data_IF_078689277214
#
_entry.id   IF_078689277214
#
_cell.length_a   1.000
_cell.length_b   1.000
_cell.length_c   1.000
_cell.angle_alpha   90.00
_cell.angle_beta   90.00
_cell.angle_gamma   90.00
#
_symmetry.space_group_name_H-M   'P 1'
#
loop_
_entity.id
_entity.type
_entity.pdbx_description
1 polymer ?
#
# COMPACT_ATOMS: atom_id res chain seq x y z
N UNK A 1 13.09 -29.25 9.66
CA UNK A 1 12.85 -27.58 9.01
C UNK A 1 11.89 -27.70 8.42
N UNK A 2 10.75 -28.51 9.26
CA UNK A 2 9.20 -28.03 9.06
C UNK A 2 8.33 -26.45 9.54
N UNK A 3 9.30 -25.74 10.40
CA UNK A 3 8.46 -24.88 11.30
C UNK A 3 8.34 -23.74 10.67
N UNK A 4 8.95 -23.10 10.39
CA UNK A 4 8.86 -21.79 9.51
C UNK A 4 7.94 -21.73 8.29
N UNK A 5 7.81 -23.01 7.19
CA UNK A 5 6.56 -22.70 6.36
C UNK A 5 5.28 -22.77 7.61
N UNK A 6 4.91 -23.70 8.29
CA UNK A 6 3.95 -24.02 8.91
C UNK A 6 3.40 -22.67 10.04
N UNK A 7 4.39 -22.25 10.39
CA UNK A 7 4.04 -20.70 11.38
C UNK A 7 3.60 -19.28 10.35
N UNK A 8 4.05 -19.08 9.11
CA UNK A 8 3.71 -18.46 7.98
C UNK A 8 2.33 -18.57 7.76
N UNK A 9 1.91 -19.87 7.26
CA UNK A 9 0.92 -20.25 6.86
C UNK A 9 -0.38 -19.90 8.23
N UNK A 10 -0.19 -20.33 9.34
CA UNK A 10 -1.07 -20.16 10.54
C UNK A 10 -1.19 -18.59 10.79
N UNK A 11 -0.54 -17.67 10.63
CA UNK A 11 -0.25 -16.40 10.76
C UNK A 11 -1.19 -15.57 9.59
N UNK A 12 -1.05 -16.30 8.71
CA UNK A 12 -2.07 -15.87 7.43
C UNK A 12 -3.32 -16.19 7.74
N UNK A 13 -3.93 -17.47 7.66
CA UNK A 13 -4.86 -17.72 8.14
C UNK A 13 -5.76 -17.50 9.38
N UNK A 14 -5.08 -16.84 10.30
CA UNK A 14 -5.59 -16.04 11.45
C UNK A 14 -5.57 -14.85 11.19
N UNK A 15 -4.79 -13.81 10.75
CA UNK A 15 -5.04 -12.82 10.21
C UNK A 15 -6.32 -12.73 8.93
N UNK A 16 -6.28 -13.64 7.82
CA UNK A 16 -8.10 -13.63 7.34
C UNK A 16 -9.04 -13.57 8.43
N UNK A 17 -8.85 -14.58 9.43
CA UNK A 17 -9.91 -14.94 10.11
C UNK A 17 -10.43 -13.44 11.14
N UNK A 18 -9.12 -12.53 11.16
CA UNK A 18 -9.51 -11.34 12.09
C UNK A 18 -10.57 -10.51 11.01
N UNK A 19 -9.63 -10.51 9.95
CA UNK A 19 -10.33 -10.07 8.40
C UNK A 19 -11.83 -10.03 8.71
N UNK A 20 -11.71 -11.14 8.25
CA UNK A 20 -13.34 -11.95 8.03
C UNK A 20 -14.27 -11.37 9.21
N UNK A 21 -13.84 -11.36 10.43
CA UNK A 21 -14.25 -11.19 11.58
C UNK A 21 -14.73 -8.72 11.13
N UNK A 22 -13.81 -8.40 10.55
CA UNK A 22 -13.96 -7.15 10.78
C UNK A 22 -15.11 -6.72 9.13
N UNK A 23 -14.70 -7.45 8.48
CA UNK A 23 -15.13 -7.24 7.32
C UNK A 23 -16.89 -8.04 6.82
N UNK A 24 -16.90 -9.42 7.41
CA UNK A 24 -17.41 -10.21 6.88
C UNK A 24 -16.95 -10.99 5.86
N UNK A 25 -17.64 -12.24 5.93
CA UNK A 25 -17.44 -13.23 4.86
C UNK A 25 -17.45 -13.19 3.69
N UNK A 26 -18.83 -12.40 3.33
CA UNK A 26 -18.79 -12.01 1.83
C UNK A 26 -18.21 -10.83 0.85
N UNK A 27 -17.94 -10.36 1.70
CA UNK A 27 -17.00 -8.91 1.45
C UNK A 27 -15.71 -9.61 1.38
N UNK A 28 -15.06 -10.12 2.54
CA UNK A 28 -13.66 -10.86 2.18
C UNK A 28 -13.51 -12.17 1.03
N UNK A 29 -14.50 -13.37 0.58
CA UNK A 29 -14.74 -13.78 -0.22
C UNK A 29 -14.97 -13.50 -1.73
N UNK A 30 -16.09 -11.93 -2.06
CA UNK A 30 -15.51 -11.28 -3.03
C UNK A 30 -14.71 -10.55 -3.69
N UNK A 31 -13.01 -10.49 -2.96
CA UNK A 31 -12.14 -10.07 -3.05
C UNK A 31 -11.73 -9.02 -2.35
N UNK A 32 -9.96 -8.86 -1.97
CA UNK A 32 -9.68 -8.16 -1.70
C UNK A 32 -8.68 -7.36 -2.04
N UNK A 33 -8.15 -6.03 -1.85
CA UNK A 33 -6.88 -5.83 -2.28
C UNK A 33 -5.90 -5.39 -1.11
N UNK A 34 -4.20 -5.80 -0.96
CA UNK A 34 -3.66 -5.70 -0.08
C UNK A 34 -2.99 -4.04 -0.38
N UNK A 35 -2.99 -3.29 0.40
CA UNK A 35 -2.07 -1.86 -0.05
C UNK A 35 -1.15 -1.54 1.52
N UNK A 36 -0.11 -1.58 1.54
CA UNK A 36 0.58 -1.04 2.68
C UNK A 36 -0.29 0.33 3.57
N UNK A 37 -0.57 -0.01 4.57
CA UNK A 37 -1.12 1.27 5.23
C UNK A 37 -0.25 2.77 4.58
N UNK A 38 1.74 2.16 5.11
CA UNK A 38 2.06 3.72 4.98
C UNK A 38 2.28 4.24 3.74
N UNK A 39 1.83 3.58 2.74
CA UNK A 39 1.43 4.14 1.39
C UNK A 39 0.33 5.75 1.93
N UNK A 40 -0.68 5.08 2.91
CA UNK A 40 -1.84 5.77 2.81
C UNK A 40 -1.65 7.20 3.90
N UNK A 41 -1.17 6.53 4.45
CA UNK A 41 -0.04 7.58 5.47
C UNK A 41 0.74 8.11 5.31
N UNK A 42 1.59 8.01 4.48
CA UNK A 42 2.52 9.07 4.21
C UNK A 42 2.08 9.41 2.64
N UNK A 43 1.19 9.45 2.36
CA UNK A 43 0.70 10.05 1.21
C UNK A 43 0.80 11.09 0.60
N UNK A 44 1.07 12.15 1.01
CA UNK A 44 1.44 13.58 1.69
C UNK A 44 2.79 13.68 0.74
N UNK A 45 3.52 12.83 2.02
CA UNK A 45 5.39 13.24 1.83
C UNK A 45 5.73 12.46 0.50
N UNK A 46 4.81 11.38 -0.21
CA UNK A 46 4.67 10.76 -1.12
C UNK A 46 4.82 11.55 -2.77
N UNK A 47 4.17 13.03 -2.06
CA UNK A 47 3.37 13.79 -3.43
C UNK A 47 2.12 13.39 -3.90
N UNK A 48 1.83 12.26 -3.41
CA UNK A 48 0.10 12.00 -4.18
C UNK A 48 -1.20 12.53 -3.33
N UNK A 49 -1.80 12.91 -3.99
CA UNK A 49 -3.12 13.17 -3.58
C UNK A 49 -4.33 12.49 -3.46
N UNK A 50 -5.29 13.01 -3.54
CA UNK A 50 -6.57 12.05 -3.19
C UNK A 50 -6.49 11.02 -4.76
N UNK A 51 -6.81 11.83 -5.81
CA UNK A 51 -7.04 11.30 -7.30
C UNK A 51 -5.52 10.19 -7.44
N UNK A 52 -4.45 10.60 -7.01
CA UNK A 52 -3.53 9.78 -7.19
C UNK A 52 -3.39 8.31 -6.53
N UNK A 53 -4.19 8.28 -5.23
CA UNK A 53 -4.10 7.29 -4.43
C UNK A 53 -4.89 6.13 -4.84
N UNK A 54 -6.61 6.90 -5.80
CA UNK A 54 -7.47 6.04 -6.30
C UNK A 54 -7.02 5.92 -7.39
N UNK A 55 -6.15 5.81 -8.17
CA UNK A 55 -5.30 5.32 -9.53
C UNK A 55 -5.09 4.20 -8.94
N UNK A 56 -4.00 4.25 -7.54
CA UNK A 56 -3.24 3.13 -7.54
C UNK A 56 -4.08 2.33 -6.68
N UNK A 57 -5.22 2.36 -5.80
CA UNK A 57 -6.11 1.45 -5.38
C UNK A 57 -6.68 0.76 -6.35
N UNK A 58 -6.63 1.41 -7.50
CA UNK A 58 -7.80 0.52 -8.60
C UNK A 58 -6.74 0.04 -9.44
N UNK A 59 -5.64 0.46 -9.59
CA UNK A 59 -4.22 -0.12 -10.34
C UNK A 59 -3.87 -1.56 -9.46
N UNK A 60 -3.84 -1.97 -8.26
CA UNK A 60 -3.68 -2.27 -7.02
C UNK A 60 -5.27 -3.66 -7.11
N UNK A 61 -5.82 -3.23 -7.20
CA UNK A 61 -7.29 -4.24 -7.31
C UNK A 61 -7.06 -5.06 -8.81
N UNK A 62 -6.50 -4.50 -9.81
CA UNK A 62 -5.94 -4.87 -10.87
C UNK A 62 -4.58 -6.41 -11.00
N UNK A 63 -4.34 -5.95 -10.24
CA UNK A 63 -2.90 -6.70 -9.75
C UNK A 63 -3.12 -7.86 -8.70
N UNK A 64 -3.32 -9.26 -9.24
CA UNK A 64 -3.52 -10.14 -8.75
C UNK A 64 -2.43 -11.08 -8.25
N UNK A 65 -1.69 -11.39 -8.77
CA UNK A 65 -0.31 -11.74 -8.54
C UNK A 65 0.74 -11.15 -8.89
N UNK A 66 1.99 -11.65 -8.76
CA UNK A 66 3.53 -10.65 -9.16
C UNK A 66 3.61 -10.50 -10.45
N UNK A 67 3.68 -11.57 -11.18
CA UNK A 67 3.39 -12.08 -12.52
C UNK A 67 2.84 -11.14 -13.37
N UNK A 68 0.96 -11.47 -13.15
CA UNK A 68 -0.07 -10.09 -14.15
C UNK A 68 0.24 -8.82 -13.44
N UNK A 69 0.91 -8.18 -14.37
CA UNK A 69 1.17 -6.78 -13.88
C UNK A 69 -0.47 -6.10 -14.41
N UNK A 70 -0.96 -5.26 -13.46
CA UNK A 70 -2.20 -4.66 -13.73
C UNK A 70 -2.33 -3.81 -15.24
N UNK A 71 -3.10 -3.70 -16.32
CA UNK A 71 -3.65 -3.51 -17.26
C UNK A 71 -4.72 -3.12 -17.74
N UNK A 72 -5.68 -2.26 -16.80
CA UNK A 72 -7.39 -1.69 -16.87
C UNK A 72 -6.73 -0.34 -17.94
N UNK A 73 -7.70 -0.09 -18.55
CA UNK A 73 -7.60 1.15 -19.74
C UNK A 73 -7.88 2.16 -18.91
N UNK A 74 -7.25 3.41 -19.46
CA UNK A 74 -7.49 5.00 -18.62
C UNK A 74 -8.64 5.32 -18.27
N UNK A 75 -9.88 4.88 -19.32
CA UNK A 75 -11.48 5.36 -19.10
C UNK A 75 -11.83 4.18 -18.29
N UNK A 76 -11.68 3.18 -17.93
CA UNK A 76 -12.34 2.16 -16.94
C UNK A 76 -11.58 2.74 -15.97
N UNK A 77 -10.38 2.75 -14.94
CA UNK A 77 -10.23 3.98 -14.13
C UNK A 77 -11.09 5.14 -14.14
N UNK A 78 -11.38 5.72 -14.97
CA UNK A 78 -11.69 6.97 -15.00
C UNK A 78 -13.23 6.80 -14.39
N UNK A 79 -14.06 5.99 -15.08
CA UNK A 79 -15.35 5.17 -15.20
C UNK A 79 -15.39 4.49 -13.42
N UNK A 80 -14.74 4.22 -12.80
CA UNK A 80 -14.51 3.62 -11.36
C UNK A 80 -14.13 4.95 -10.11
N UNK A 81 -13.18 5.69 -10.80
CA UNK A 81 -13.46 7.27 -10.04
C UNK A 81 -14.52 7.77 -10.34
N UNK A 82 -14.84 8.26 -11.18
CA UNK A 82 -15.78 9.14 -11.50
C UNK A 82 -15.52 10.25 -12.07
N UNK A 83 -14.44 10.29 -13.09
CA UNK A 83 -13.59 11.36 -12.89
C UNK A 83 -13.21 11.41 -14.88
N UNK A 84 -12.83 12.86 -15.54
CA UNK A 84 -12.82 13.00 -16.73
C UNK A 84 -11.21 11.41 -16.67
N UNK A 85 -11.13 10.97 -17.93
CA UNK A 85 -10.43 10.15 -18.63
C UNK A 85 -9.13 11.18 -18.84
N UNK A 86 -9.11 12.33 -19.77
CA UNK A 86 -8.11 13.32 -19.59
C UNK A 86 -7.72 13.15 -17.80
N UNK A 87 -8.26 13.65 -17.12
CA UNK A 87 -7.56 13.63 -16.23
C UNK A 87 -6.74 12.49 -15.06
N UNK A 88 -7.25 11.43 -15.34
CA UNK A 88 -6.81 10.01 -15.24
C UNK A 88 -5.18 10.28 -16.11
N UNK A 89 -5.40 10.05 -17.42
CA UNK A 89 -4.00 10.44 -18.02
C UNK A 89 -2.85 11.66 -17.81
N UNK A 90 -3.71 12.90 -17.33
CA UNK A 90 -2.14 13.58 -16.85
C UNK A 90 -2.00 13.33 -15.99
N UNK A 91 -2.66 12.67 -14.33
CA UNK A 91 -2.45 12.04 -13.29
C UNK A 91 -1.09 11.10 -13.52
N UNK A 92 -1.30 9.42 -14.00
CA UNK A 92 -0.53 9.04 -14.58
C UNK A 92 0.95 9.69 -15.20
N UNK A 93 0.55 10.38 -16.04
CA UNK A 93 1.54 11.17 -16.53
C UNK A 93 2.70 11.95 -15.32
N UNK A 94 1.80 12.41 -14.33
CA UNK A 94 2.53 13.28 -13.09
C UNK A 94 3.37 12.08 -12.32
N UNK A 95 2.39 10.82 -12.06
CA UNK A 95 3.19 9.31 -11.32
C UNK A 95 3.95 9.04 -11.77
N UNK A 96 4.33 8.83 -13.46
CA UNK A 96 5.41 8.34 -14.34
C UNK A 96 6.54 9.16 -14.28
N UNK A 97 6.28 10.67 -14.30
CA UNK A 97 7.77 11.89 -14.04
C UNK A 97 7.62 11.72 -12.99
N UNK A 98 7.03 11.63 -11.95
CA UNK A 98 7.51 11.27 -10.31
C UNK A 98 8.48 10.02 -9.53
N UNK A 99 8.60 8.91 -10.62
CA UNK A 99 8.64 7.98 -10.70
C UNK A 99 8.63 6.96 -9.84
N UNK A 100 7.46 7.29 -9.71
CA UNK A 100 6.38 6.46 -8.66
C UNK A 100 5.88 5.04 -9.35
N UNK A 101 5.23 5.73 -10.64
CA UNK A 101 4.68 4.50 -11.27
C UNK A 101 5.34 4.30 -12.84
N UNK A 102 5.48 3.21 -13.43
CA UNK A 102 5.69 2.93 -14.88
C UNK A 102 4.94 2.60 -15.77
N UNK A 103 4.86 3.11 -16.86
CA UNK A 103 4.09 2.40 -17.74
C UNK A 103 4.70 1.39 -19.17
N UNK A 104 4.48 0.67 -19.63
CA UNK A 104 4.55 -0.20 -20.44
C UNK A 104 3.85 -0.48 -21.60
N UNK A 105 3.89 -0.06 -22.84
CA UNK A 105 3.21 0.13 -24.21
C UNK A 105 2.77 -1.33 -24.73
N UNK A 106 1.94 -1.54 -24.74
CA UNK A 106 1.61 -3.07 -25.32
C UNK A 106 1.06 -2.74 -26.97
N UNK A 107 2.10 -2.56 -27.75
CA UNK A 107 1.62 -2.25 -29.25
C UNK A 107 1.64 -3.68 -30.20
N UNK A 108 0.72 -4.00 -30.26
CA UNK A 108 0.75 -4.84 -31.74
C UNK A 108 0.81 -4.38 -33.17
N UNK A 109 1.97 -5.33 -34.22
CA UNK A 109 1.99 -4.68 -34.97
C UNK A 109 1.20 -5.25 -35.89
N UNK A 110 0.48 -4.38 -36.83
CA UNK A 110 -0.65 -4.36 -37.00
C UNK A 110 -1.79 -4.49 -37.02
N UNK A 111 -2.62 -4.66 -35.67
CA UNK A 111 -3.63 -4.14 -34.76
C UNK A 111 -3.81 -3.16 -33.75
N UNK A 112 -3.03 -2.34 -33.85
CA UNK A 112 -3.08 -1.04 -32.85
C UNK A 112 -2.56 -1.36 -31.64
N UNK A 113 -2.65 -0.88 -30.43
CA UNK A 113 -2.37 -0.81 -29.22
C UNK A 113 -3.39 -1.23 -28.14
N UNK A 114 -2.59 -2.19 -27.52
CA UNK A 114 -3.61 -2.67 -26.34
C UNK A 114 -3.33 -1.31 -24.95
N UNK A 115 -3.95 -2.14 -24.13
CA UNK A 115 -3.97 -1.10 -22.67
C UNK A 115 -2.36 -1.45 -22.46
N UNK A 116 -1.89 -0.47 -21.73
CA UNK A 116 -0.68 -0.33 -20.82
C UNK A 116 -0.97 -1.17 -19.93
N UNK A 117 0.57 -1.70 -19.51
CA UNK A 117 1.07 -2.47 -17.87
C UNK A 117 1.37 -1.08 -17.43
N UNK A 118 1.04 -1.60 -16.33
CA UNK A 118 1.34 -0.59 -15.23
C UNK A 118 2.59 -1.52 -14.08
N UNK A 119 3.36 -0.59 -13.86
CA UNK A 119 4.34 -0.98 -12.86
C UNK A 119 4.39 0.10 -11.58
N UNK A 120 4.40 -1.01 -10.54
CA UNK A 120 4.41 0.22 -9.42
C UNK A 120 5.52 -0.42 -8.15
N UNK A 121 6.18 -0.28 -8.99
CA UNK A 121 7.84 -0.90 -8.06
C UNK A 121 8.68 0.63 -7.79
N UNK A 122 8.24 1.76 -8.28
CA UNK A 122 8.73 2.69 -8.30
C UNK A 122 8.10 3.43 -6.56
N UNK A 123 6.62 3.55 -6.82
CA UNK A 123 5.93 3.86 -5.47
C UNK A 123 6.29 3.09 -4.03
N UNK A 124 6.97 1.34 -4.47
CA UNK A 124 7.17 0.20 -3.05
C UNK A 124 8.66 1.27 -2.92
N UNK A 125 9.35 1.26 -4.00
CA UNK A 125 11.04 1.97 -3.70
C UNK A 125 10.98 3.03 -2.52
N UNK A 126 9.56 3.87 -2.95
CA UNK A 126 9.54 5.13 -2.84
C UNK A 126 9.03 5.31 -0.87
N UNK A 127 8.05 4.10 -1.06
CA UNK A 127 7.40 4.10 0.61
C UNK A 127 8.51 3.36 1.37
N UNK A 128 9.31 2.47 1.25
CA UNK A 128 10.03 1.56 1.91
C UNK A 128 10.70 2.52 2.94
N UNK A 129 11.35 3.53 2.85
CA UNK A 129 11.96 4.24 3.77
C UNK A 129 11.12 5.01 5.12
N UNK A 130 10.06 5.17 4.80
CA UNK A 130 8.90 5.58 5.58
C UNK A 130 8.10 4.07 6.12
N UNK A 131 8.53 2.94 5.55
CA UNK A 131 8.23 1.83 6.14
C UNK A 131 9.14 1.61 7.62
N UNK A 132 10.36 1.65 7.07
CA UNK A 132 11.55 1.24 7.82
C UNK A 132 11.70 2.56 9.33
N UNK A 133 11.42 3.79 8.92
CA UNK A 133 11.17 4.57 9.83
C UNK A 133 10.34 4.56 11.25
N UNK A 134 8.55 3.72 10.55
CA UNK A 134 7.89 3.50 11.39
C UNK A 134 8.14 2.05 11.63
N UNK A 135 9.20 1.00 11.52
CA UNK A 135 8.89 0.04 11.93
C UNK A 135 10.40 0.59 13.61
N UNK A 136 10.87 1.05 13.24
CA UNK A 136 12.14 1.98 14.24
C UNK A 136 11.65 2.39 15.19
N UNK A 137 10.61 2.95 15.11
CA UNK A 137 9.37 3.83 15.93
C UNK A 137 8.58 2.79 17.04
N UNK A 138 8.08 1.98 16.17
CA UNK A 138 7.36 0.79 17.10
C UNK A 138 8.41 0.17 17.46
N UNK A 139 9.55 -0.52 17.22
CA UNK A 139 10.48 -0.83 18.25
C UNK A 139 10.65 -0.23 19.52
N UNK A 140 11.29 0.98 19.45
CA UNK A 140 11.66 1.83 20.68
C UNK A 140 10.80 1.88 21.24
N UNK A 141 9.42 2.19 20.68
CA UNK A 141 7.97 2.56 21.96
C UNK A 141 7.68 1.25 22.33
N UNK A 142 8.31 0.12 21.96
CA UNK A 142 8.16 -1.51 22.46
C UNK A 142 9.38 -1.61 23.47
N UNK A 143 10.90 -1.24 23.11
CA UNK A 143 11.74 -1.24 24.77
C UNK A 143 11.30 -0.25 25.23
N UNK A 144 10.77 0.99 25.34
CA UNK A 144 10.49 1.89 26.47
C UNK A 144 9.41 1.35 27.16
N UNK A 145 8.14 0.85 27.02
CA UNK A 145 7.01 -0.08 27.68
C UNK A 145 7.60 -1.18 28.14
N UNK A 146 8.31 -1.93 27.66
CA UNK A 146 9.16 -3.29 28.36
C UNK A 146 9.90 -2.97 29.43
N UNK A 147 10.72 -1.70 29.23
CA UNK A 147 11.17 -1.22 30.29
C UNK A 147 10.67 -0.44 31.33
N UNK A 148 9.39 0.08 31.14
CA UNK A 148 9.24 1.11 32.25
C UNK A 148 7.97 -0.49 32.90
N UNK A 149 7.24 -1.36 32.08
CA UNK A 149 7.00 -2.22 32.96
C UNK A 149 8.08 -3.07 34.21
N UNK A 150 9.01 -3.32 33.52
CA UNK A 150 9.84 -3.87 34.46
C UNK A 150 10.51 -2.73 35.94
N UNK A 151 10.54 -1.78 35.82
CA UNK A 151 10.55 -1.00 36.74
C UNK A 151 9.85 -0.80 37.96
N UNK A 152 10.34 -1.38 39.12
CA UNK A 152 9.93 -1.40 40.51
C UNK A 152 9.94 0.42 40.98
N UNK A 153 9.35 0.25 41.81
CA UNK A 153 9.44 1.42 42.45
C UNK A 153 8.30 2.67 42.08
N UNK A 154 8.33 3.92 43.12
CA UNK A 154 7.51 5.12 42.86
C UNK A 154 7.90 5.80 41.16
N UNK A 155 7.01 6.69 40.49
CA UNK A 155 7.13 7.09 38.82
C UNK A 155 8.15 8.65 39.92
N UNK A 156 9.19 8.54 39.17
CA UNK A 156 10.21 9.75 39.09
C UNK A 156 9.39 10.71 38.37
N UNK A 157 8.36 11.67 38.82
CA UNK A 157 8.36 12.81 37.99
C UNK A 157 9.05 13.70 37.36
N UNK A 158 9.26 14.02 36.03
CA UNK A 158 10.02 14.96 35.11
C UNK A 158 9.20 16.31 34.79
N UNK A 159 9.30 17.54 35.32
CA UNK A 159 8.93 18.35 35.34
C UNK A 159 9.21 18.95 33.88
N UNK A 160 8.01 19.07 33.29
CA UNK A 160 8.52 19.81 31.76
C UNK A 160 7.89 21.11 32.26
N UNK A 161 9.08 21.91 31.41
CA UNK A 161 9.51 23.66 31.48
C UNK A 161 8.53 23.65 30.30
N UNK A 162 7.49 24.45 30.37
CA UNK A 162 6.50 24.76 29.26
C UNK A 162 7.57 26.48 29.26
N UNK A 163 8.77 26.59 27.75
CA UNK A 163 8.98 27.74 27.38
C UNK A 163 7.70 27.99 26.29
#
# INVERSE_FOLDING_TARGET
MATKKEDVQKHETDQLKVNEKKWSKPLMNAGWTAIPSIIIERQQALGLDAVDINIILHLASYWWTEENKPHPSKKTIANAIGIDPRTVQRRIASLEKGGLIRREERRIFGKGSKTNLYHLDGLIEAAAPYAQEKLDDIAHKQREQSARAKRKGKPKLKVVSSE
#
